data_IF_919575669330
#
_entry.id   IF_919575669330
#
_cell.length_a   1.000
_cell.length_b   1.000
_cell.length_c   1.000
_cell.angle_alpha   90.00
_cell.angle_beta   90.00
_cell.angle_gamma   90.00
#
_symmetry.space_group_name_H-M   'P 1'
#
loop_
_entity.id
_entity.type
_entity.pdbx_description
1 polymer ?
#
# COMPACT_ATOMS: atom_id res chain seq x y z
N UNK A 1 -15.82 -13.39 -40.30
CA UNK A 1 -14.72 -12.98 -39.43
C UNK A 1 -14.09 -12.36 -41.23
N UNK A 2 -14.29 -10.88 -41.08
CA UNK A 2 -13.34 -10.39 -42.18
C UNK A 2 -12.24 -10.36 -42.24
N UNK A 3 -11.86 -10.82 -43.63
CA UNK A 3 -9.89 -11.06 -43.93
C UNK A 3 -9.20 -10.32 -43.11
N UNK A 4 -8.09 -10.93 -42.97
CA UNK A 4 -6.85 -9.95 -42.78
C UNK A 4 -6.41 -8.47 -43.17
N UNK A 5 -6.87 -8.98 -44.47
CA UNK A 5 -6.34 -8.06 -45.80
C UNK A 5 -6.87 -6.37 -45.76
N UNK A 6 -8.29 -6.14 -44.71
CA UNK A 6 -9.49 -5.18 -44.51
C UNK A 6 -8.75 -4.69 -43.32
N UNK A 7 -8.27 -5.63 -42.40
CA UNK A 7 -7.50 -4.72 -41.06
C UNK A 7 -6.42 -4.08 -41.52
N UNK A 8 -6.55 -2.32 -41.00
CA UNK A 8 -5.39 -1.21 -41.34
C UNK A 8 -5.01 -0.95 -40.47
N UNK A 9 -3.45 -0.80 -40.81
CA UNK A 9 -2.17 -0.78 -40.34
C UNK A 9 -2.41 0.46 -39.22
N UNK A 10 -3.30 1.67 -39.49
CA UNK A 10 -3.41 2.33 -38.90
C UNK A 10 -4.71 2.01 -37.39
N UNK A 11 -4.99 1.42 -37.67
CA UNK A 11 -6.43 0.63 -36.40
C UNK A 11 -5.87 -0.27 -35.58
N UNK A 12 -4.44 -0.77 -35.79
CA UNK A 12 -4.06 -1.63 -34.86
C UNK A 12 -3.10 -0.42 -33.86
N UNK A 13 -2.38 0.64 -34.37
CA UNK A 13 -1.49 1.38 -34.23
C UNK A 13 -2.63 2.67 -33.10
N UNK A 14 -4.06 2.76 -33.52
CA UNK A 14 -4.58 3.51 -33.03
C UNK A 14 -4.88 3.08 -31.05
N UNK A 15 -5.54 1.46 -31.80
CA UNK A 15 -5.52 0.56 -30.34
C UNK A 15 -4.58 0.88 -29.39
N UNK A 16 -3.13 0.34 -29.83
CA UNK A 16 -2.33 0.62 -29.14
C UNK A 16 -1.88 2.07 -27.92
N UNK A 17 -2.37 2.98 -28.51
CA UNK A 17 -2.35 4.30 -27.93
C UNK A 17 -3.09 4.55 -27.40
N UNK A 18 -4.51 3.85 -27.21
CA UNK A 18 -5.56 3.89 -26.43
C UNK A 18 -4.94 3.51 -25.30
N UNK A 19 -5.03 2.05 -25.53
CA UNK A 19 -4.68 1.51 -24.30
C UNK A 19 -3.67 1.87 -23.46
N UNK A 20 -2.37 2.53 -24.23
CA UNK A 20 -1.31 3.31 -23.00
C UNK A 20 -1.97 4.77 -22.35
N UNK A 21 -3.16 4.79 -22.93
CA UNK A 21 -3.83 6.73 -22.58
C UNK A 21 -4.49 5.63 -21.83
N UNK A 22 -5.49 4.77 -21.36
CA UNK A 22 -6.08 3.89 -20.41
C UNK A 22 -5.41 3.49 -19.15
N UNK A 23 -3.79 2.98 -19.44
CA UNK A 23 -2.64 2.91 -18.48
C UNK A 23 -2.62 4.61 -18.25
N UNK A 24 -3.20 5.49 -18.21
CA UNK A 24 -2.43 6.73 -17.48
C UNK A 24 -1.10 7.38 -18.23
N UNK A 25 -0.55 6.11 -19.11
CA UNK A 25 0.85 6.84 -19.83
C UNK A 25 0.60 8.35 -20.43
N UNK A 26 1.74 9.38 -19.75
CA UNK A 26 1.59 10.76 -20.34
C UNK A 26 1.89 10.73 -22.08
N UNK A 27 1.01 10.70 -22.89
CA UNK A 27 1.29 10.32 -24.37
C UNK A 27 2.05 11.92 -24.94
N UNK A 28 2.87 11.88 -25.21
CA UNK A 28 3.59 13.03 -25.96
C UNK A 28 2.83 13.54 -26.74
N UNK A 29 2.77 15.05 -27.50
CA UNK A 29 2.12 15.32 -28.58
C UNK A 29 2.98 14.71 -30.47
N UNK A 30 4.04 14.58 -30.06
CA UNK A 30 5.25 14.16 -31.19
C UNK A 30 4.63 12.72 -31.42
N UNK A 31 4.27 11.82 -30.28
CA UNK A 31 3.88 10.84 -31.11
C UNK A 31 2.60 10.24 -31.58
N UNK A 32 1.33 11.95 -31.48
CA UNK A 32 0.55 11.69 -32.03
C UNK A 32 0.82 12.20 -33.46
N UNK A 33 1.54 13.12 -33.97
CA UNK A 33 2.28 13.31 -35.00
C UNK A 33 2.44 12.23 -36.19
N UNK A 34 3.60 11.37 -35.34
CA UNK A 34 3.66 10.12 -36.66
C UNK A 34 2.98 9.41 -36.63
N UNK A 35 2.18 9.14 -35.46
CA UNK A 35 0.48 8.73 -36.28
C UNK A 35 -0.07 9.07 -37.71
N UNK A 36 -0.15 10.49 -37.90
CA UNK A 36 -0.75 11.03 -39.09
C UNK A 36 0.36 11.06 -39.76
N UNK A 37 1.72 10.86 -39.93
CA UNK A 37 2.73 10.73 -41.07
C UNK A 37 2.67 9.08 -41.43
N UNK A 38 2.69 8.27 -40.20
CA UNK A 38 2.09 6.55 -40.70
C UNK A 38 1.04 6.48 -41.65
N UNK A 39 -0.38 7.07 -41.27
CA UNK A 39 -1.50 7.12 -41.79
C UNK A 39 -0.94 7.71 -42.66
N UNK A 40 -1.01 8.88 -43.39
CA UNK A 40 -0.58 9.41 -44.60
C UNK A 40 0.22 8.67 -45.86
N UNK A 41 1.58 8.11 -45.17
CA UNK A 41 2.56 7.09 -45.48
C UNK A 41 0.83 5.43 -46.46
N UNK A 42 0.46 5.01 -45.09
CA UNK A 42 -0.78 3.79 -45.57
C UNK A 42 -1.85 4.75 -46.74
N UNK A 43 -2.31 5.89 -46.78
CA UNK A 43 -2.85 6.54 -47.42
C UNK A 43 -2.41 6.49 -49.13
N UNK A 44 -1.39 7.14 -49.02
CA UNK A 44 -0.36 6.94 -50.49
C UNK A 44 -0.01 5.72 -50.77
N UNK A 45 0.67 4.92 -49.84
CA UNK A 45 0.93 3.64 -50.01
C UNK A 45 -0.20 2.45 -50.78
N UNK A 46 -1.34 3.10 -50.56
CA UNK A 46 -2.84 2.29 -51.05
C UNK A 46 -3.04 3.21 -52.09
N UNK A 47 -2.74 4.33 -52.31
CA UNK A 47 -2.66 4.67 -53.85
C UNK A 47 -2.22 4.59 -54.86
N UNK A 48 -1.03 3.83 -54.65
CA UNK A 48 0.09 4.14 -55.48
C UNK A 48 -0.28 2.36 -55.30
N UNK A 49 -0.54 1.07 -54.61
CA UNK A 49 -0.60 -0.42 -54.99
C UNK A 49 -1.52 -0.38 -53.58
N UNK A 50 -2.75 -0.91 -54.73
CA UNK A 50 -4.51 -0.92 -53.81
C UNK A 50 -4.40 -1.93 -52.72
N UNK A 51 -3.69 -3.24 -53.34
CA UNK A 51 -3.58 -4.14 -52.59
C UNK A 51 -2.45 -4.79 -51.61
N UNK A 52 -1.50 -3.11 -51.31
CA UNK A 52 -0.56 -2.91 -50.04
C UNK A 52 -1.23 -3.42 -48.42
N UNK A 53 -0.81 -4.04 -47.76
CA UNK A 53 -1.15 -4.68 -46.73
C UNK A 53 0.02 -4.25 -45.96
N UNK A 54 0.47 -3.11 -45.09
CA UNK A 54 1.27 -2.60 -44.22
C UNK A 54 1.57 -3.00 -43.14
N UNK A 55 0.64 -3.79 -42.58
CA UNK A 55 0.57 -4.97 -41.41
C UNK A 55 1.27 -6.03 -41.67
N UNK A 56 1.15 -7.13 -42.62
CA UNK A 56 1.84 -7.56 -43.15
C UNK A 56 3.90 -7.62 -43.42
N UNK A 57 3.50 -5.92 -44.09
CA UNK A 57 5.05 -6.02 -44.39
C UNK A 57 5.87 -5.15 -43.26
N UNK A 58 5.36 -4.55 -42.41
CA UNK A 58 5.96 -4.01 -41.02
C UNK A 58 6.05 -5.34 -39.64
N UNK A 59 5.21 -6.10 -39.89
CA UNK A 59 5.14 -7.18 -38.85
C UNK A 59 6.19 -7.58 -38.35
N UNK A 60 7.56 -8.33 -39.50
CA UNK A 60 8.56 -8.55 -39.34
C UNK A 60 9.82 -7.91 -38.56
N UNK A 61 9.73 -6.65 -38.95
CA UNK A 61 10.46 -5.73 -37.78
C UNK A 61 10.30 -5.42 -36.72
N UNK A 62 8.50 -5.08 -36.60
CA UNK A 62 8.47 -4.91 -35.13
C UNK A 62 8.59 -6.13 -34.20
N UNK A 63 8.45 -7.46 -34.88
CA UNK A 63 8.55 -8.57 -34.05
C UNK A 63 10.22 -8.47 -33.72
N UNK A 64 11.27 -8.08 -34.60
CA UNK A 64 12.42 -8.49 -34.33
C UNK A 64 12.94 -7.03 -33.54
N UNK A 65 12.78 -5.71 -33.47
CA UNK A 65 12.73 -4.90 -32.62
C UNK A 65 12.56 -5.33 -31.20
N UNK A 66 11.11 -6.18 -30.80
CA UNK A 66 10.27 -6.35 -29.82
C UNK A 66 11.40 -7.48 -29.15
N UNK A 67 12.14 -8.32 -29.86
CA UNK A 67 12.89 -9.44 -29.18
C UNK A 67 14.05 -8.72 -29.16
N UNK A 68 14.38 -7.94 -29.26
CA UNK A 68 15.84 -7.20 -29.09
C UNK A 68 15.49 -6.44 -27.96
N UNK A 69 14.39 -5.82 -27.81
CA UNK A 69 14.43 -4.72 -26.82
C UNK A 69 13.81 -5.74 -25.45
N UNK A 70 12.72 -6.64 -25.60
CA UNK A 70 12.19 -7.16 -24.69
C UNK A 70 12.37 -8.79 -24.10
N UNK A 71 13.14 -9.21 -25.30
CA UNK A 71 13.44 -10.54 -25.24
C UNK A 71 14.09 -11.17 -24.32
N UNK A 72 14.19 -12.79 -24.14
CA UNK A 72 14.97 -13.00 -23.02
C UNK A 72 16.64 -13.16 -23.32
N UNK A 73 16.92 -12.92 -24.17
CA UNK A 73 18.76 -12.58 -24.95
C UNK A 73 18.63 -11.20 -24.68
N UNK A 74 18.05 -10.17 -24.54
CA UNK A 74 17.68 -8.60 -23.97
C UNK A 74 17.96 -8.81 -22.74
N UNK A 75 17.25 -9.53 -22.11
CA UNK A 75 17.20 -9.78 -20.59
C UNK A 75 18.54 -10.06 -19.71
N UNK A 76 18.83 -10.97 -20.57
CA UNK A 76 20.25 -11.58 -19.82
C UNK A 76 21.59 -10.76 -20.32
N UNK A 77 21.55 -10.20 -21.58
CA UNK A 77 22.55 -9.35 -21.82
C UNK A 77 22.73 -8.25 -20.85
N UNK A 78 21.54 -7.38 -20.58
CA UNK A 78 21.20 -6.22 -19.43
C UNK A 78 21.48 -6.77 -18.09
N UNK A 79 21.31 -7.74 -17.89
CA UNK A 79 21.95 -8.67 -16.30
C UNK A 79 23.31 -8.56 -16.24
N UNK A 80 23.74 -9.42 -17.86
CA UNK A 80 25.00 -9.22 -17.53
C UNK A 80 25.87 -8.36 -17.55
N UNK A 81 25.42 -7.16 -18.35
CA UNK A 81 25.89 -5.63 -18.27
C UNK A 81 26.08 -4.94 -16.88
N UNK A 82 24.65 -5.73 -15.86
CA UNK A 82 25.06 -5.17 -14.59
C UNK A 82 25.25 -5.96 -13.44
N UNK A 83 25.67 -7.13 -13.96
CA UNK A 83 26.31 -8.23 -13.33
C UNK A 83 27.49 -8.12 -12.20
N UNK A 84 28.56 -6.90 -12.83
CA UNK A 84 29.58 -6.37 -12.12
C UNK A 84 29.22 -5.65 -11.26
N UNK A 85 28.37 -4.36 -11.04
CA UNK A 85 27.62 -3.28 -10.21
C UNK A 85 27.32 -4.29 -9.08
N UNK A 86 26.07 -4.97 -9.56
CA UNK A 86 25.55 -6.05 -8.45
C UNK A 86 26.26 -6.72 -7.37
N UNK A 87 27.79 -7.35 -8.24
CA UNK A 87 28.56 -8.09 -7.02
C UNK A 87 29.17 -7.19 -6.51
N UNK A 88 28.97 -5.96 -6.23
CA UNK A 88 29.71 -5.34 -5.02
C UNK A 88 28.94 -5.13 -4.15
N UNK A 89 27.43 -4.87 -4.20
CA UNK A 89 26.74 -4.55 -3.40
C UNK A 89 26.26 -6.07 -3.14
N UNK A 90 26.22 -7.19 -4.06
CA UNK A 90 25.84 -8.31 -3.51
C UNK A 90 26.50 -9.25 -1.67
N UNK A 91 27.74 -8.43 -1.85
CA UNK A 91 28.53 -8.84 -0.58
C UNK A 91 28.06 -8.82 0.53
N UNK A 92 27.46 -7.57 0.72
CA UNK A 92 27.01 -6.97 1.75
C UNK A 92 25.61 -7.36 2.13
N UNK A 93 24.72 -7.94 1.14
CA UNK A 93 22.81 -8.50 0.92
C UNK A 93 22.98 -9.23 1.95
N UNK A 94 23.64 -10.39 2.20
CA UNK A 94 23.45 -11.54 3.19
C UNK A 94 23.20 -10.97 4.47
N UNK A 95 24.17 -10.34 4.97
CA UNK A 95 24.45 -9.29 5.96
C UNK A 95 23.20 -8.11 6.33
N UNK A 96 22.70 -7.76 5.47
CA UNK A 96 21.75 -6.73 5.57
C UNK A 96 20.35 -7.37 5.58
N UNK A 97 20.23 -8.94 4.90
CA UNK A 97 19.36 -9.06 5.27
C UNK A 97 18.86 -9.92 6.63
N UNK A 98 20.44 -10.47 7.21
CA UNK A 98 20.26 -11.40 8.30
C UNK A 98 20.23 -10.24 9.70
N UNK A 99 20.59 -9.33 9.71
CA UNK A 99 20.86 -8.48 10.30
C UNK A 99 19.08 -7.52 10.37
N UNK A 100 18.56 -7.74 9.22
CA UNK A 100 16.85 -6.88 9.02
C UNK A 100 16.09 -8.06 9.84
N UNK A 101 16.78 -9.35 9.29
CA UNK A 101 16.24 -10.51 10.41
C UNK A 101 15.76 -10.75 11.75
N UNK A 102 17.09 -10.58 12.35
CA UNK A 102 17.63 -10.09 13.98
C UNK A 102 16.85 -9.03 14.34
N UNK A 103 16.61 -7.62 13.56
CA UNK A 103 16.06 -6.83 14.24
C UNK A 103 14.66 -6.91 13.86
N UNK A 104 14.14 -7.19 13.31
CA UNK A 104 12.60 -7.97 13.11
C UNK A 104 12.16 -8.65 14.32
N UNK A 105 13.11 -9.53 14.93
CA UNK A 105 13.13 -10.63 16.35
C UNK A 105 12.66 -9.41 17.56
N UNK A 106 13.94 -8.70 17.52
CA UNK A 106 13.80 -7.40 18.64
C UNK A 106 12.58 -6.65 18.68
N UNK A 107 11.91 -6.25 17.48
CA UNK A 107 11.07 -5.17 17.60
C UNK A 107 10.13 -6.36 18.05
N UNK A 108 9.50 -7.20 17.71
CA UNK A 108 8.88 -8.15 18.26
C UNK A 108 8.65 -8.29 19.33
N UNK A 109 9.70 -8.61 20.35
CA UNK A 109 9.91 -8.53 21.49
C UNK A 109 9.58 -7.27 22.89
N UNK A 110 10.02 -5.93 22.40
CA UNK A 110 9.93 -4.97 22.29
C UNK A 110 8.04 -4.68 22.64
N UNK A 111 7.43 -5.24 21.35
CA UNK A 111 6.15 -4.57 21.38
C UNK A 111 5.47 -5.22 22.27
N UNK A 112 5.71 -6.59 22.67
CA UNK A 112 4.87 -7.53 23.60
C UNK A 112 5.34 -6.82 25.28
N UNK A 113 6.60 -6.44 25.06
CA UNK A 113 7.19 -5.66 26.59
C UNK A 113 6.28 -4.48 26.49
N UNK A 114 6.07 -3.36 25.22
CA UNK A 114 5.31 -2.11 25.44
C UNK A 114 3.63 -2.73 25.50
N UNK A 115 3.14 -3.76 24.89
CA UNK A 115 1.44 -4.06 25.11
C UNK A 115 1.57 -4.47 26.95
N UNK A 116 2.60 -5.48 27.50
CA UNK A 116 1.97 -5.68 29.18
C UNK A 116 2.20 -4.09 29.36
N UNK A 117 3.63 -3.18 29.45
CA UNK A 117 3.30 -2.46 30.13
C UNK A 117 2.06 -1.80 29.74
N UNK A 118 1.41 -1.32 28.83
CA UNK A 118 0.25 -0.86 28.51
C UNK A 118 -0.65 -1.24 29.30
N UNK A 119 -1.22 -2.43 29.31
CA UNK A 119 -2.36 -3.39 30.11
C UNK A 119 -1.79 -3.08 31.74
N UNK A 120 -0.66 -3.22 32.33
CA UNK A 120 -0.30 -2.80 33.71
C UNK A 120 -0.92 -1.64 34.09
N UNK A 121 -0.36 0.00 33.47
CA UNK A 121 -0.79 0.95 33.21
C UNK A 121 -2.21 0.87 33.67
N UNK A 122 -2.89 0.35 32.97
CA UNK A 122 -4.23 0.47 32.08
C UNK A 122 -5.00 -0.29 33.41
N UNK A 123 -4.45 -1.28 33.82
CA UNK A 123 -4.48 -1.37 35.34
C UNK A 123 -4.41 -0.53 36.26
N UNK A 124 -3.54 0.08 36.71
CA UNK A 124 -3.36 0.81 38.25
C UNK A 124 -3.74 1.95 37.71
N UNK A 125 -3.99 2.67 36.95
CA UNK A 125 -5.25 3.82 36.46
C UNK A 125 -6.79 3.45 36.83
N UNK A 126 -7.03 2.33 36.55
CA UNK A 126 -8.61 1.75 36.91
C UNK A 126 -8.83 1.93 38.55
N UNK A 127 -7.70 1.33 39.00
CA UNK A 127 -7.70 1.39 40.79
C UNK A 127 -7.82 3.25 41.39
N UNK A 128 -6.88 3.86 40.88
CA UNK A 128 -6.96 5.13 41.24
C UNK A 128 -8.32 6.09 41.03
N UNK A 129 -8.80 5.85 39.62
CA UNK A 129 -10.16 6.24 38.97
C UNK A 129 -10.87 6.08 40.00
N UNK A 130 -11.18 4.25 40.53
CA UNK A 130 -12.78 3.81 41.03
C UNK A 130 -12.49 4.62 42.62
N UNK A 131 -10.99 4.70 43.04
CA UNK A 131 -10.79 5.23 44.58
C UNK A 131 -11.10 6.88 44.74
N UNK A 132 -10.84 7.31 43.54
CA UNK A 132 -11.14 9.18 43.22
C UNK A 132 -12.70 9.36 43.40
N UNK A 133 -13.60 8.00 42.36
CA UNK A 133 -14.98 8.44 42.41
C UNK A 133 -15.48 7.69 43.35
N UNK A 134 -14.95 7.52 44.56
CA UNK A 134 -15.73 6.48 46.05
C UNK A 134 -15.50 8.25 46.50
N UNK A 135 -14.61 8.65 46.48
CA UNK A 135 -14.12 9.94 47.42
C UNK A 135 -15.02 11.09 47.27
N UNK A 136 -15.24 11.10 45.70
CA UNK A 136 -16.40 12.54 45.00
C UNK A 136 -17.62 11.59 45.78
N UNK A 137 -18.01 10.83 46.00
CA UNK A 137 -19.64 10.24 46.33
C UNK A 137 -19.41 10.40 47.98
N UNK A 138 -18.79 10.60 48.73
CA UNK A 138 -18.28 10.93 49.93
C UNK A 138 -18.66 12.18 50.64
N UNK A 139 -17.45 12.55 49.51
CA UNK A 139 -17.61 14.39 49.74
C UNK A 139 -19.19 14.96 49.02
N UNK A 140 -19.93 14.44 48.23
CA UNK A 140 -21.15 15.11 47.74
C UNK A 140 -21.99 14.75 48.56
N UNK A 141 -22.56 13.39 49.48
CA UNK A 141 -23.34 13.06 50.94
C UNK A 141 -22.70 13.90 52.02
N UNK A 142 -21.59 14.21 52.25
CA UNK A 142 -21.47 15.07 53.53
C UNK A 142 -21.97 16.52 53.17
N UNK A 143 -21.71 17.19 51.82
CA UNK A 143 -22.25 18.43 51.83
C UNK A 143 -23.84 18.55 51.61
N UNK A 144 -24.18 17.68 51.67
CA UNK A 144 -25.86 17.64 51.54
C UNK A 144 -26.54 17.17 52.61
N UNK A 145 -25.92 16.80 54.26
CA UNK A 145 -25.83 16.20 55.12
C UNK A 145 -27.39 16.78 56.03
N UNK A 146 -27.31 18.55 55.68
CA UNK A 146 -28.45 19.35 56.15
C UNK A 146 -29.61 18.60 55.33
N UNK A 147 -30.44 18.21 54.78
CA UNK A 147 -31.32 17.89 53.90
C UNK A 147 -31.59 16.67 54.09
N UNK A 148 -31.25 15.95 54.92
CA UNK A 148 -31.30 14.36 54.20
C UNK A 148 -31.79 13.63 55.52
N UNK A 149 -32.72 12.52 56.02
CA UNK A 149 -32.71 11.62 57.29
C UNK A 149 -31.81 10.82 57.67
N UNK A 150 -31.29 11.00 58.71
CA UNK A 150 -29.87 10.40 58.90
C UNK A 150 -29.66 8.90 58.92
N UNK A 151 -30.47 7.96 58.46
CA UNK A 151 -30.60 6.38 58.28
C UNK A 151 -30.45 5.99 56.64
N UNK A 152 -30.66 7.34 55.81
CA UNK A 152 -30.17 7.24 54.21
C UNK A 152 -28.47 7.82 54.43
N UNK A 153 -27.89 8.46 54.84
CA UNK A 153 -26.44 9.00 54.90
C UNK A 153 -26.08 7.69 55.74
N UNK A 154 -26.33 6.89 56.53
CA UNK A 154 -25.38 6.46 57.01
C UNK A 154 -25.25 4.73 56.18
N UNK A 155 -26.50 4.48 55.11
CA UNK A 155 -26.68 3.62 54.42
C UNK A 155 -25.65 3.60 52.69
N UNK A 156 -25.41 5.13 52.86
CA UNK A 156 -24.71 5.69 51.34
C UNK A 156 -23.25 5.36 51.67
N UNK A 157 -22.81 5.84 53.20
CA UNK A 157 -21.30 5.94 54.11
C UNK A 157 -21.12 4.18 53.97
N UNK A 158 -21.81 3.36 54.68
CA UNK A 158 -21.76 1.95 54.53
C UNK A 158 -21.38 1.23 53.25
N UNK A 159 -22.01 1.42 52.12
CA UNK A 159 -21.64 1.14 50.22
C UNK A 159 -20.63 1.83 50.22
N UNK A 160 -20.37 3.01 50.60
CA UNK A 160 -19.04 3.44 49.62
C UNK A 160 -17.51 2.52 50.64
N UNK A 161 -17.73 2.63 52.14
CA UNK A 161 -16.77 2.07 52.95
C UNK A 161 -16.69 0.73 52.45
N UNK A 162 -17.98 -0.35 52.14
CA UNK A 162 -17.65 -1.69 52.08
C UNK A 162 -16.77 -1.66 50.04
N UNK A 163 -16.94 -0.57 49.40
CA UNK A 163 -16.99 -0.20 47.95
C UNK A 163 -14.93 -0.18 48.17
N UNK A 164 -14.49 0.52 48.57
CA UNK A 164 -13.41 0.94 49.08
C UNK A 164 -12.84 -0.02 50.39
N UNK A 165 -12.97 -0.96 50.58
CA UNK A 165 -12.48 -2.29 51.40
C UNK A 165 -12.81 -3.59 49.93
N UNK A 166 -13.36 -3.36 49.09
CA UNK A 166 -13.08 -4.08 48.29
C UNK A 166 -12.26 -4.24 47.21
N UNK A 167 -12.10 -2.57 47.14
CA UNK A 167 -10.58 -1.96 46.39
C UNK A 167 -9.45 -2.50 46.74
N UNK A 168 -9.50 -2.31 48.46
CA UNK A 168 -8.48 -2.79 48.90
C UNK A 168 -7.69 -4.12 48.88
N UNK A 169 -8.55 -5.35 48.42
CA UNK A 169 -8.45 -6.82 49.02
C UNK A 169 -7.87 -7.32 47.35
N UNK A 170 -8.10 -6.42 46.48
CA UNK A 170 -7.88 -7.26 44.73
C UNK A 170 -6.94 -6.13 44.81
#
# INVERSE_FOLDING_TARGET
>A
AKPLSEISFGHVLLSLFNVAREFNMEVQPQLVLLQKTLLYIEGLGRQVYPQLDLWQTAKPFLQNWLNEQVGVKAILRDLKQRAPQFREHFAEFPEAVFNALQQQKQINFRLDELNKTLQAQGRQKSHNVRSIVSGVIILGVLWRFDDLPLWLSCGTLVTALLVLLLQRKS
#
